data_IF_753812428087
#
_entry.id   IF_753812428087
#
_cell.length_a   1.000
_cell.length_b   1.000
_cell.length_c   1.000
_cell.angle_alpha   90.00
_cell.angle_beta   90.00
_cell.angle_gamma   90.00
#
_symmetry.space_group_name_H-M   'P 1'
#
loop_
_entity.id
_entity.type
_entity.pdbx_description
1 polymer ?
#
# COMPACT_ATOMS: atom_id res chain seq x y z
N UNK A 1 26.59 -40.45 0.98
CA UNK A 1 26.14 -39.33 1.85
C UNK A 1 25.26 -38.38 1.55
N UNK A 2 24.38 -38.47 2.07
CA UNK A 2 22.75 -37.48 1.07
C UNK A 2 23.01 -36.18 1.36
N UNK A 3 23.72 -35.43 1.03
CA UNK A 3 23.32 -33.78 1.79
C UNK A 3 21.59 -33.41 1.08
N UNK A 4 21.38 -33.75 2.24
CA UNK A 4 19.54 -32.62 2.53
C UNK A 4 20.53 -31.48 2.50
N UNK A 5 19.51 -30.93 1.05
CA UNK A 5 19.33 -29.10 1.12
C UNK A 5 18.44 -28.88 1.63
N UNK A 6 18.00 -28.49 3.34
CA UNK A 6 17.24 -27.65 3.49
C UNK A 6 17.13 -26.81 3.34
N UNK A 7 15.93 -26.71 2.20
CA UNK A 7 16.12 -25.17 1.63
C UNK A 7 15.26 -24.50 3.34
N UNK A 8 15.90 -23.73 3.79
CA UNK A 8 15.67 -22.65 4.85
C UNK A 8 14.99 -21.67 3.97
N UNK A 9 13.73 -21.93 3.44
CA UNK A 9 12.68 -20.76 3.20
C UNK A 9 12.51 -19.52 4.59
N UNK A 10 13.90 -18.99 4.51
CA UNK A 10 13.73 -17.57 5.76
C UNK A 10 12.35 -16.88 5.15
N UNK A 11 11.58 -17.19 6.26
CA UNK A 11 10.29 -16.53 6.32
C UNK A 11 10.49 -14.90 6.44
N UNK A 12 10.05 -14.06 5.25
CA UNK A 12 10.29 -12.63 5.32
C UNK A 12 9.65 -11.87 6.53
N UNK A 13 9.87 -11.41 6.89
CA UNK A 13 9.56 -10.61 8.55
C UNK A 13 9.53 -9.27 8.19
N UNK A 14 8.20 -8.48 8.59
CA UNK A 14 8.27 -6.92 7.90
C UNK A 14 8.86 -6.44 9.07
N UNK A 15 9.57 -4.80 8.84
CA UNK A 15 10.43 -3.97 10.17
C UNK A 15 9.38 -3.39 10.72
N UNK A 16 9.40 -2.86 11.61
CA UNK A 16 9.22 -2.00 12.36
C UNK A 16 8.30 -0.84 11.24
N UNK A 17 9.18 -0.05 10.32
CA UNK A 17 8.91 0.81 9.89
C UNK A 17 8.08 0.18 8.75
N UNK A 18 8.32 -0.70 8.11
CA UNK A 18 7.71 -0.90 6.97
C UNK A 18 6.06 -1.32 7.29
N UNK A 19 5.75 -2.07 8.30
CA UNK A 19 4.53 -2.10 9.34
C UNK A 19 4.06 -0.74 9.83
N UNK A 20 5.26 0.46 9.89
CA UNK A 20 4.47 1.51 10.56
C UNK A 20 4.26 2.57 9.28
N UNK A 21 4.41 2.17 8.17
CA UNK A 21 3.85 2.73 6.76
C UNK A 21 3.06 2.19 6.04
N UNK A 22 2.62 0.63 6.33
CA UNK A 22 1.58 0.19 6.18
C UNK A 22 0.65 0.00 6.89
N UNK A 23 0.69 0.45 8.66
CA UNK A 23 0.10 0.46 9.68
C UNK A 23 0.49 1.31 10.87
N UNK A 24 -0.39 1.70 11.76
CA UNK A 24 0.62 2.70 13.23
C UNK A 24 0.36 1.09 14.13
N UNK A 25 1.64 1.07 14.33
CA UNK A 25 1.98 0.03 15.40
C UNK A 25 2.07 0.15 16.74
N UNK A 26 1.95 -0.56 17.40
CA UNK A 26 2.04 -1.10 18.86
C UNK A 26 1.29 -2.11 19.37
N UNK A 27 1.67 -3.63 18.80
CA UNK A 27 0.85 -4.88 20.26
C UNK A 27 1.79 -6.11 19.26
N UNK A 28 2.08 -6.82 19.16
CA UNK A 28 2.74 -8.48 18.79
C UNK A 28 1.09 -9.36 18.83
N UNK A 29 0.26 -8.63 17.93
CA UNK A 29 -0.84 -9.68 17.14
C UNK A 29 -1.57 -9.11 16.32
N UNK A 30 -1.78 -9.22 14.92
CA UNK A 30 -3.09 -8.50 13.95
C UNK A 30 -2.46 -7.03 13.74
N UNK A 31 -2.22 -6.72 12.82
CA UNK A 31 -1.46 -5.47 12.12
C UNK A 31 -2.45 -4.99 10.77
N UNK A 32 -3.18 -4.84 10.40
CA UNK A 32 -2.79 -3.49 9.78
C UNK A 32 -3.56 -2.66 8.40
N UNK A 33 -3.57 -1.50 8.19
CA UNK A 33 -4.23 -0.45 7.52
C UNK A 33 -3.24 -0.37 6.59
N UNK A 34 -4.19 -0.64 4.95
CA UNK A 34 -3.33 -0.94 3.80
C UNK A 34 -3.81 1.29 3.46
N UNK A 35 -3.09 1.73 2.95
CA UNK A 35 -2.49 3.16 2.59
C UNK A 35 -3.75 3.19 1.26
N UNK A 36 -4.27 4.36 0.87
CA UNK A 36 -5.68 4.26 0.22
C UNK A 36 -5.34 3.84 -1.32
N UNK A 37 -3.85 4.61 -2.17
CA UNK A 37 -3.14 4.26 -3.22
C UNK A 37 -1.97 2.82 -3.11
N UNK A 38 -2.02 2.39 -1.65
CA UNK A 38 -1.72 0.90 -1.83
C UNK A 38 -2.52 -0.21 -2.21
N UNK A 39 -2.14 -0.34 -3.83
CA UNK A 39 -2.84 -1.87 -4.28
C UNK A 39 -2.35 -2.76 -4.10
N UNK A 40 -2.70 -3.75 -3.22
CA UNK A 40 -2.48 -5.26 -2.73
C UNK A 40 -3.42 -5.94 -4.26
N UNK A 41 -2.76 -6.38 -5.26
CA UNK A 41 -2.95 -7.27 -6.12
C UNK A 41 -3.01 -8.67 -5.98
N UNK A 42 -4.29 -8.81 -6.86
CA UNK A 42 -4.59 -10.79 -6.12
C UNK A 42 -3.59 -11.56 -7.12
N UNK A 43 -2.68 -11.89 -6.36
CA UNK A 43 -1.73 -13.29 -6.35
C UNK A 43 -1.73 -13.62 -5.34
N UNK A 44 -1.76 -14.94 -4.78
CA UNK A 44 -1.41 -15.62 -4.06
C UNK A 44 -0.03 -16.31 -4.28
N UNK A 45 1.35 -15.62 -3.55
CA UNK A 45 1.56 -14.47 -2.57
C UNK A 45 0.93 -12.96 -2.91
N UNK A 46 0.76 -12.52 -2.00
CA UNK A 46 0.13 -10.82 -2.36
C UNK A 46 1.13 -9.83 -3.02
N UNK A 47 0.95 -8.91 -3.29
CA UNK A 47 2.10 -7.79 -4.20
C UNK A 47 1.64 -6.43 -3.69
N UNK A 48 2.20 -5.76 -3.16
CA UNK A 48 2.17 -4.66 -2.28
C UNK A 48 3.00 -3.53 -4.03
N UNK A 49 1.66 -2.97 -4.76
CA UNK A 49 2.19 -1.66 -5.58
C UNK A 49 1.83 -0.21 -5.00
N UNK A 50 2.63 0.90 -4.96
CA UNK A 50 2.88 1.91 -4.97
C UNK A 50 2.74 2.99 -6.28
N UNK A 51 1.86 3.63 -6.55
CA UNK A 51 1.87 4.46 -8.11
C UNK A 51 1.19 5.67 -7.49
N UNK A 52 1.91 6.89 -7.60
CA UNK A 52 1.32 8.26 -7.56
C UNK A 52 1.56 9.13 -8.56
N UNK A 53 0.67 10.01 -8.48
CA UNK A 53 1.23 11.54 -9.44
C UNK A 53 2.38 11.93 -9.98
N UNK A 54 3.03 12.03 -10.63
CA UNK A 54 4.54 12.51 -11.22
C UNK A 54 3.98 13.73 -11.80
N UNK A 55 5.13 14.69 -11.44
CA UNK A 55 6.25 14.71 -10.68
C UNK A 55 6.13 15.04 -8.90
N UNK A 56 4.72 15.59 -8.80
CA UNK A 56 4.29 15.96 -7.75
C UNK A 56 4.41 15.40 -6.39
N UNK A 57 4.24 14.12 -6.61
CA UNK A 57 4.90 13.26 -5.04
C UNK A 57 5.74 12.20 -5.46
N UNK A 58 6.49 12.67 -6.18
CA UNK A 58 8.22 11.81 -6.94
C UNK A 58 8.50 11.78 -5.26
N UNK A 59 9.13 12.43 -4.64
CA UNK A 59 10.35 12.76 -3.33
C UNK A 59 9.61 11.46 -1.93
N UNK A 60 7.79 11.23 -1.97
CA UNK A 60 7.27 10.49 -1.70
C UNK A 60 7.21 9.32 -1.77
N UNK A 61 6.97 8.83 -3.06
CA UNK A 61 7.85 7.65 -3.37
C UNK A 61 8.78 6.89 -3.33
N UNK A 62 9.74 8.08 -3.59
CA UNK A 62 11.06 7.75 -3.34
C UNK A 62 11.64 7.36 -1.99
N UNK A 63 10.23 8.11 -0.92
CA UNK A 63 10.91 8.26 0.17
C UNK A 63 10.40 6.15 0.44
N UNK A 64 8.95 5.97 -0.01
CA UNK A 64 8.36 4.93 0.36
C UNK A 64 9.16 3.60 -0.55
N UNK A 65 10.33 4.02 -1.46
CA UNK A 65 11.04 2.94 -1.86
C UNK A 65 12.16 2.63 -0.69
N UNK A 66 12.39 3.87 -0.18
CA UNK A 66 13.52 3.23 0.18
C UNK A 66 13.00 2.83 1.95
N UNK A 67 11.65 2.44 2.10
CA UNK A 67 11.14 1.94 3.38
C UNK A 67 11.25 0.39 2.61
N UNK A 68 10.63 0.17 1.57
CA UNK A 68 9.87 -1.44 0.96
C UNK A 68 11.01 -1.72 0.03
N UNK A 69 12.05 -1.29 -0.24
CA UNK A 69 13.02 -1.46 -1.22
C UNK A 69 13.85 -2.81 -0.59
N UNK A 70 13.97 -3.89 0.47
CA UNK A 70 14.01 -5.17 0.81
C UNK A 70 13.56 -6.14 0.53
N UNK A 71 11.65 -5.94 0.36
CA UNK A 71 10.95 -6.20 0.04
C UNK A 71 10.82 -6.85 -1.47
N UNK A 72 11.56 -6.06 -2.55
CA UNK A 72 11.76 -5.94 -4.09
C UNK A 72 12.73 -7.09 -4.87
N UNK A 73 12.63 -7.09 -5.87
CA UNK A 73 13.16 -7.91 -6.72
C UNK A 73 14.43 -7.07 -6.88
N UNK A 74 15.85 -7.56 -6.80
CA UNK A 74 16.95 -7.01 -7.53
C UNK A 74 16.94 -6.03 -8.55
N UNK A 75 17.16 -4.77 -8.26
CA UNK A 75 17.30 -3.90 -9.50
C UNK A 75 15.92 -3.36 -10.25
N UNK A 76 14.88 -4.01 -9.43
CA UNK A 76 13.40 -3.18 -9.49
C UNK A 76 13.57 -1.66 -8.86
N UNK A 77 13.30 -0.92 -9.45
CA UNK A 77 13.47 1.29 -8.84
C UNK A 77 12.09 1.44 -9.70
N UNK A 78 11.97 2.38 -8.77
CA UNK A 78 10.78 3.40 -9.10
C UNK A 78 10.74 3.95 -10.75
N UNK A 79 9.55 3.36 -11.64
CA UNK A 79 9.76 3.46 -13.03
C UNK A 79 8.04 5.15 -12.74
N UNK A 80 8.74 6.04 -13.58
CA UNK A 80 8.14 6.77 -14.61
C UNK A 80 7.16 6.30 -15.74
N UNK A 81 5.64 6.40 -15.69
CA UNK A 81 4.71 6.16 -16.74
C UNK A 81 4.09 7.28 -17.25
N UNK A 82 3.89 7.64 -18.98
CA UNK A 82 3.15 8.49 -19.38
C UNK A 82 2.36 7.25 -19.70
N UNK A 83 0.85 8.47 -19.35
CA UNK A 83 -0.96 7.59 -19.62
C UNK A 83 -1.01 7.91 -20.77
N UNK A 84 -2.01 7.60 -21.39
CA UNK A 84 -3.02 8.00 -22.38
C UNK A 84 -3.28 9.50 -22.46
N UNK A 85 -3.52 10.30 -23.57
CA UNK A 85 -4.26 11.34 -23.00
C UNK A 85 -5.44 11.12 -22.91
N UNK A 86 -6.32 12.25 -22.15
CA UNK A 86 -7.08 11.93 -21.19
C UNK A 86 -8.10 12.05 -22.33
N UNK A 87 -9.21 11.49 -22.16
CA UNK A 87 -10.08 11.51 -22.88
C UNK A 87 -10.82 12.45 -23.50
N UNK A 88 -11.24 13.12 -22.45
CA UNK A 88 -11.82 14.43 -22.37
C UNK A 88 -11.47 15.55 -22.87
N UNK A 89 -10.09 15.93 -22.07
CA UNK A 89 -8.83 17.13 -22.10
C UNK A 89 -7.76 17.14 -22.86
N UNK A 90 -7.66 15.99 -23.42
CA UNK A 90 -5.64 16.01 -24.15
C UNK A 90 -4.92 15.73 -23.48
N UNK A 91 -5.27 15.99 -21.89
CA UNK A 91 -4.19 16.45 -21.06
C UNK A 91 -3.08 14.45 -21.37
N UNK A 92 -1.94 14.75 -21.29
CA UNK A 92 -1.06 13.66 -20.98
C UNK A 92 -0.87 13.72 -19.01
N UNK A 93 -1.01 12.74 -18.71
CA UNK A 93 -0.51 12.03 -17.11
C UNK A 93 0.31 11.60 -16.70
N UNK A 94 1.32 11.51 -16.11
CA UNK A 94 2.35 10.98 -15.64
C UNK A 94 2.23 10.06 -14.25
N UNK A 95 2.50 9.08 -14.11
CA UNK A 95 2.76 8.36 -12.80
C UNK A 95 4.09 7.83 -12.46
N UNK A 96 4.06 7.92 -11.15
CA UNK A 96 6.10 7.12 -10.89
C UNK A 96 5.23 6.00 -9.96
N UNK A 97 5.70 4.86 -10.34
CA UNK A 97 5.22 3.64 -9.52
C UNK A 97 6.36 2.53 -9.36
N UNK A 98 6.23 1.46 -8.09
CA UNK A 98 7.18 0.20 -8.02
C UNK A 98 6.35 -0.71 -7.43
N UNK A 99 6.86 -2.13 -7.14
CA UNK A 99 5.85 -3.06 -6.70
C UNK A 99 7.41 -3.88 -6.17
N UNK A 100 6.50 -4.30 -4.90
CA UNK A 100 7.29 -5.40 -3.95
C UNK A 100 7.32 -6.59 -4.71
N UNK A 101 7.56 -8.15 -4.24
CA UNK A 101 7.84 -9.43 -4.91
C UNK A 101 6.17 -9.68 -4.21
N UNK A 102 5.73 -10.87 -4.19
CA UNK A 102 4.88 -11.96 -3.95
C UNK A 102 5.69 -12.46 -2.57
N UNK A 103 4.79 -11.90 -1.65
CA UNK A 103 4.82 -11.72 0.10
C UNK A 103 3.92 -12.67 0.79
N UNK A 104 4.09 -13.69 1.50
CA UNK A 104 2.56 -14.27 1.81
C UNK A 104 2.75 -13.57 3.38
N UNK A 105 4.07 -12.49 3.46
CA UNK A 105 3.16 -11.84 4.86
C UNK A 105 2.93 -10.34 4.29
N UNK A 106 2.36 -10.19 3.00
CA UNK A 106 1.37 -9.11 3.07
C UNK A 106 -0.16 -9.35 2.41
N UNK A 107 -0.76 -11.11 2.80
CA UNK A 107 -1.69 -11.43 3.01
C UNK A 107 -2.39 -11.01 3.56
N UNK A 108 -2.08 -11.11 5.14
CA UNK A 108 -2.89 -10.76 6.39
C UNK A 108 -3.25 -9.46 6.35
N UNK A 109 -2.77 -8.14 5.31
CA UNK A 109 -3.12 -7.04 4.98
C UNK A 109 -4.29 -6.96 3.75
N UNK A 110 -4.22 -7.97 2.79
CA UNK A 110 -5.07 -8.23 1.56
C UNK A 110 -6.58 -8.56 2.11
N UNK A 111 -6.24 -9.81 3.32
CA UNK A 111 -7.45 -10.10 4.07
C UNK A 111 -8.37 -9.08 4.58
N UNK A 112 -7.35 -8.27 5.43
CA UNK A 112 -8.20 -7.60 6.62
C UNK A 112 -8.95 -6.32 5.62
N UNK A 113 -8.50 -6.07 4.26
CA UNK A 113 -9.06 -4.99 3.89
C UNK A 113 -9.80 -5.46 2.82
N UNK A 114 -9.57 -6.66 2.26
CA UNK A 114 -10.53 -6.45 0.96
C UNK A 114 -11.54 -7.95 0.95
N UNK A 115 -12.84 -7.77 0.96
CA UNK A 115 -13.66 -8.64 1.24
C UNK A 115 -13.95 -9.27 -0.29
N UNK A 116 -14.42 -10.64 -0.48
CA UNK A 116 -14.97 -11.06 -1.15
C UNK A 116 -16.78 -10.61 -1.86
N UNK A 117 -16.26 -10.13 -3.01
CA UNK A 117 -17.82 -9.41 -3.56
C UNK A 117 -19.29 -10.52 -4.04
N UNK A 118 -18.94 -11.66 -3.66
CA UNK A 118 -19.76 -12.76 -4.23
C UNK A 118 -19.64 -12.73 -5.55
N UNK A 119 -19.09 -12.21 -6.48
CA UNK A 119 -18.88 -12.08 -7.83
C UNK A 119 -17.66 -12.81 -8.78
N UNK A 120 -16.63 -13.24 -7.74
CA UNK A 120 -15.11 -13.74 -7.68
C UNK A 120 -14.25 -12.53 -7.54
N UNK A 121 -14.68 -11.19 -7.47
CA UNK A 121 -13.94 -10.30 -7.06
C UNK A 121 -13.71 -10.00 -6.10
N UNK A 122 -13.16 -8.73 -5.46
CA UNK A 122 -12.56 -8.22 -3.70
C UNK A 122 -12.54 -7.09 -3.82
N UNK A 123 -13.34 -6.57 -2.98
CA UNK A 123 -13.63 -4.92 -2.74
C UNK A 123 -13.26 -4.55 -1.86
N UNK A 124 -12.64 -3.16 -1.41
CA UNK A 124 -12.05 -2.82 -0.15
C UNK A 124 -12.57 -2.23 0.21
N UNK A 125 -12.61 -2.64 1.69
CA UNK A 125 -13.52 -1.91 2.75
C UNK A 125 -12.42 -1.55 3.82
N UNK A 126 -13.24 -0.24 4.86
CA UNK A 126 -12.44 -0.35 5.86
C UNK A 126 -13.10 -1.22 7.32
N UNK A 127 -11.88 -2.51 8.30
CA UNK A 127 -12.14 -2.79 9.02
C UNK A 127 -12.88 -2.12 10.00
N UNK A 128 -14.25 -2.54 10.89
CA UNK A 128 -14.73 -1.94 12.09
C UNK A 128 -13.25 -1.73 13.20
N UNK A 129 -12.71 -2.33 13.27
CA UNK A 129 -11.42 -2.64 14.10
C UNK A 129 -10.35 -1.67 14.14
N UNK A 130 -10.41 -1.02 12.76
CA UNK A 130 -9.50 0.10 12.17
C UNK A 130 -9.34 1.13 13.35
N UNK A 131 -9.67 1.14 14.61
CA UNK A 131 -9.24 2.22 15.55
C UNK A 131 -8.00 1.93 16.51
N UNK A 132 -8.27 0.44 16.40
CA UNK A 132 -6.51 -0.55 17.19
C UNK A 132 -5.73 -0.52 16.10
N UNK A 133 -5.44 0.10 14.89
CA UNK A 133 -4.22 -0.01 14.11
C UNK A 133 -4.02 1.07 13.29
N UNK A 134 -4.59 2.84 13.64
CA UNK A 134 -4.19 3.44 13.02
C UNK A 134 -3.78 4.32 14.02
N UNK A 135 -2.45 4.63 13.57
CA UNK A 135 -1.18 5.44 14.60
C UNK A 135 -1.25 6.85 13.99
N UNK A 136 -0.58 7.66 14.45
CA UNK A 136 0.14 8.79 13.86
C UNK A 136 0.60 9.02 12.91
N UNK A 137 1.71 7.93 12.66
CA UNK A 137 2.49 7.68 11.44
C UNK A 137 1.33 6.92 10.36
N UNK A 138 0.76 6.43 10.66
CA UNK A 138 0.07 5.63 9.90
C UNK A 138 -1.48 6.64 9.46
N UNK A 139 -1.88 7.76 10.21
CA UNK A 139 -2.46 8.98 9.49
C UNK A 139 -1.79 9.78 9.07
N UNK A 140 -0.67 10.11 9.49
CA UNK A 140 -0.02 10.87 8.31
C UNK A 140 0.05 10.63 7.06
N UNK A 141 0.49 9.12 6.86
CA UNK A 141 0.31 8.65 5.38
C UNK A 141 -0.80 8.79 4.65
N UNK A 142 -2.10 9.06 5.33
CA UNK A 142 -3.69 8.69 5.12
C UNK A 142 -3.02 10.48 4.53
N UNK A 143 -3.33 11.27 5.62
CA UNK A 143 -3.30 12.76 5.07
C UNK A 143 -2.34 13.06 4.01
N UNK A 144 -1.14 12.47 3.38
CA UNK A 144 -0.24 12.68 2.14
C UNK A 144 -1.00 12.22 1.13
N UNK A 145 -1.96 11.00 1.33
CA UNK A 145 -2.67 10.92 0.53
C UNK A 145 -3.69 11.11 -0.18
N UNK A 146 -4.48 11.04 0.91
CA UNK A 146 -6.15 11.45 0.54
C UNK A 146 -6.75 13.02 1.49
N UNK A 147 -5.29 13.37 2.64
CA UNK A 147 -5.66 14.89 2.81
C UNK A 147 -5.61 15.99 2.01
N UNK A 148 -6.63 16.72 2.53
CA UNK A 148 -6.47 18.41 2.09
C UNK A 148 -6.66 19.22 2.83
N UNK A 149 -6.52 20.27 2.63
CA UNK A 149 -6.67 21.43 3.54
C UNK A 149 -8.25 21.90 3.07
N UNK A 150 -9.39 22.05 4.10
CA UNK A 150 -10.67 23.15 3.63
C UNK A 150 -9.59 24.67 3.93
N UNK A 151 -10.78 25.23 3.01
CA UNK A 151 -10.58 26.87 3.28
C UNK A 151 -10.77 27.08 4.61
N UNK A 152 -11.39 26.67 5.86
CA UNK A 152 -11.55 26.88 6.84
C UNK A 152 -10.25 26.14 7.60
N UNK A 153 -9.13 25.93 6.96
CA UNK A 153 -7.86 25.25 7.85
C UNK A 153 -7.92 24.01 8.74
N UNK A 154 -8.89 23.22 8.13
CA UNK A 154 -9.15 22.04 8.31
C UNK A 154 -8.67 20.67 7.58
N UNK A 155 -7.96 19.81 8.68
CA UNK A 155 -7.40 18.76 7.53
C UNK A 155 -8.87 17.97 7.08
N UNK A 156 -8.83 17.90 6.00
CA UNK A 156 -10.44 16.96 5.45
C UNK A 156 -9.76 15.27 4.74
N UNK A 157 -10.19 14.60 4.75
CA UNK A 157 -9.93 13.08 4.58
C UNK A 157 -11.26 12.49 3.76
N UNK A 158 -10.56 12.70 1.99
CA UNK A 158 -11.27 12.10 0.89
C UNK A 158 -11.55 10.51 0.91
N UNK A 159 -12.69 10.44 1.68
CA UNK A 159 -13.14 8.94 1.75
C UNK A 159 -14.19 8.19 0.84
N UNK A 160 -14.30 9.13 0.00
CA UNK A 160 -15.44 8.93 -1.11
C UNK A 160 -15.45 7.41 -2.12
N UNK A 161 -14.74 6.76 -1.93
CA UNK A 161 -14.90 5.49 -2.55
C UNK A 161 -15.18 4.68 -1.37
N UNK A 162 -15.59 4.38 -0.42
CA UNK A 162 -16.21 3.94 0.86
C UNK A 162 -17.49 4.35 1.03
N UNK A 163 -18.65 3.43 1.40
CA UNK A 163 -19.97 3.41 1.72
C UNK A 163 -19.80 3.79 3.22
N UNK A 164 -21.30 4.59 4.00
CA UNK A 164 -21.34 4.66 5.14
C UNK A 164 -21.95 3.25 5.66
N UNK A 165 -21.50 3.22 6.68
CA UNK A 165 -22.53 2.15 7.05
C UNK A 165 -23.98 2.17 7.33
#
# INVERSE_FOLDING_TARGET
MNISLMSSSSVIVLSKEQRDVLTGGAKPRLEMLICFDLLLQRAKPSVLQIEQTYPKHEQYVLYLYSVFISLMKNGNVPKVQHRKPDKRTGKIYSTIRFSTRHLPCLNEFFDLFYIPDGMGKYKKTVPKIIKHYLTPVGLAHWIIDDGHRSFYNQTLLNTNSFTYP
#
